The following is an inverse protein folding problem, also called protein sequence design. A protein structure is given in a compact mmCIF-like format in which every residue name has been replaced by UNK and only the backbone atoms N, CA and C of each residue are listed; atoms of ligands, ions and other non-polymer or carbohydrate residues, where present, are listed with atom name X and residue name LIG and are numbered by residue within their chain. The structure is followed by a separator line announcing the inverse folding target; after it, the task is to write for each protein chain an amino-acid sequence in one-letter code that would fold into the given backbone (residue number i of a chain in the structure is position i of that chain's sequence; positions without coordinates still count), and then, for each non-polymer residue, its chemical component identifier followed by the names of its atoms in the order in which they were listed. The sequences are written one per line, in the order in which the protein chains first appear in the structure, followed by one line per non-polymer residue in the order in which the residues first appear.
data_IF_086886011688
#
_entry.id   IF_086886011688
#
_cell.length_a   1.000
_cell.length_b   1.000
_cell.length_c   1.000
_cell.angle_alpha   90.00
_cell.angle_beta   90.00
_cell.angle_gamma   90.00
#
_symmetry.space_group_name_H-M   'P 1'
#
loop_
_entity.id
_entity.type
_entity.pdbx_description
1 polymer ?
#
# COMPACT_ATOMS: atom_id res chain seq x y z
N UNK A 1 8.29 33.00 64.08
CA UNK A 1 7.73 32.18 63.13
C UNK A 1 8.52 32.18 61.71
N UNK A 2 9.48 33.22 61.11
CA UNK A 2 10.41 33.39 60.51
C UNK A 2 11.40 31.81 60.55
N UNK A 3 11.39 31.40 61.06
CA UNK A 3 12.66 29.88 61.16
C UNK A 3 11.65 28.88 60.55
N UNK A 4 9.89 28.74 60.82
CA UNK A 4 9.21 27.73 60.51
C UNK A 4 8.78 27.09 59.27
N UNK A 5 8.79 28.26 58.71
CA UNK A 5 8.36 28.30 56.99
C UNK A 5 9.71 28.03 56.08
N UNK A 6 10.86 28.38 56.89
CA UNK A 6 12.23 28.46 56.28
C UNK A 6 11.93 26.97 55.97
N UNK A 7 11.86 26.09 57.14
CA UNK A 7 12.13 24.43 56.89
C UNK A 7 10.96 23.84 56.23
N UNK A 8 9.56 24.11 55.76
CA UNK A 8 8.89 24.25 54.71
C UNK A 8 9.66 24.09 53.50
N UNK A 9 9.72 25.40 52.92
CA UNK A 9 10.35 25.63 52.34
C UNK A 9 11.66 25.37 51.57
N UNK A 10 12.72 24.71 52.14
CA UNK A 10 13.48 23.75 52.42
C UNK A 10 13.47 22.25 52.13
N UNK A 11 12.19 21.62 52.54
CA UNK A 11 11.38 20.29 52.24
C UNK A 11 10.86 20.16 50.70
N UNK A 12 10.24 21.37 50.23
CA UNK A 12 9.64 21.41 49.37
C UNK A 12 10.27 21.65 48.19
N UNK A 13 11.67 22.21 48.34
CA UNK A 13 12.43 21.92 46.88
C UNK A 13 13.43 21.16 47.19
N UNK A 14 13.87 20.11 47.91
CA UNK A 14 14.52 18.46 48.39
C UNK A 14 13.53 17.48 47.06
N UNK A 15 12.21 17.85 47.53
CA UNK A 15 11.18 16.82 46.61
C UNK A 15 11.17 16.87 44.91
N UNK A 16 11.64 17.70 44.39
CA UNK A 16 11.38 17.88 43.33
C UNK A 16 13.00 17.70 42.14
N UNK A 17 13.96 17.49 42.91
CA UNK A 17 15.20 16.88 42.34
C UNK A 17 15.31 15.29 42.01
N UNK A 18 14.49 14.57 42.38
CA UNK A 18 15.02 12.90 42.29
C UNK A 18 14.17 13.13 40.58
N UNK A 19 14.04 13.30 39.62
CA UNK A 19 13.75 12.48 38.24
C UNK A 19 14.89 12.64 37.58
N UNK A 20 16.33 12.18 37.83
CA UNK A 20 17.03 11.87 36.82
C UNK A 20 17.92 10.66 36.87
N UNK A 21 18.20 9.70 35.80
CA UNK A 21 18.57 8.56 36.02
C UNK A 21 17.85 7.63 36.48
N UNK A 22 16.90 6.64 35.70
CA UNK A 22 16.45 5.55 35.41
C UNK A 22 17.26 4.90 33.93
N UNK A 23 18.17 4.13 34.51
CA UNK A 23 19.32 3.80 33.30
C UNK A 23 18.57 2.27 32.83
N UNK A 24 19.12 2.45 31.40
CA UNK A 24 18.29 1.50 31.20
C UNK A 24 18.72 -0.21 31.47
N UNK A 25 17.63 -1.14 31.49
CA UNK A 25 17.60 -2.08 31.55
C UNK A 25 17.00 -2.79 30.14
N UNK A 26 18.28 -3.39 29.78
CA UNK A 26 18.36 -4.34 28.51
C UNK A 26 17.60 -5.46 28.52
N UNK A 27 16.20 -5.02 28.56
CA UNK A 27 15.61 -6.42 28.23
C UNK A 27 15.93 -7.08 26.88
N UNK A 28 16.79 -8.44 27.42
CA UNK A 28 17.05 -9.30 26.19
C UNK A 28 15.97 -9.55 25.14
N UNK A 29 15.62 -9.45 23.84
CA UNK A 29 15.18 -10.04 22.28
C UNK A 29 14.76 -10.82 22.45
N UNK A 30 13.33 -10.94 22.97
CA UNK A 30 12.24 -11.62 23.22
C UNK A 30 11.91 -11.74 21.26
N UNK A 31 12.22 -12.18 20.43
CA UNK A 31 12.00 -12.62 19.06
C UNK A 31 10.38 -12.44 18.65
N UNK A 32 9.78 -11.40 18.87
CA UNK A 32 8.41 -11.52 18.13
C UNK A 32 9.05 -10.84 16.80
N UNK A 33 9.18 -11.74 15.89
CA UNK A 33 8.88 -11.67 14.36
C UNK A 33 8.27 -10.49 13.83
N UNK A 34 9.57 -9.61 13.94
CA UNK A 34 8.81 -8.59 12.83
C UNK A 34 7.82 -9.00 11.58
N UNK A 35 6.31 -8.50 11.64
CA UNK A 35 6.23 -8.74 10.19
C UNK A 35 6.81 -7.76 9.09
N UNK A 36 7.07 -8.11 7.88
CA UNK A 36 7.40 -7.19 7.00
C UNK A 36 6.65 -6.05 7.09
N UNK A 37 7.27 -5.40 7.66
CA UNK A 37 7.08 -3.75 6.93
C UNK A 37 7.35 -3.50 5.42
N UNK A 38 5.66 -4.24 4.91
CA UNK A 38 5.43 -3.94 3.79
C UNK A 38 5.44 -2.37 2.92
N UNK A 39 6.53 -1.75 3.30
CA UNK A 39 6.93 -0.46 2.36
C UNK A 39 5.78 -0.19 1.43
N UNK A 40 4.70 0.37 0.85
CA UNK A 40 4.15 0.54 -0.37
C UNK A 40 4.98 0.77 -1.53
N UNK A 41 4.70 -0.08 -2.63
CA UNK A 41 5.69 0.27 -3.99
C UNK A 41 5.09 1.91 -3.91
N UNK A 42 5.41 2.81 -4.13
CA UNK A 42 5.04 4.15 -4.16
C UNK A 42 4.29 4.30 -5.51
N UNK A 43 3.18 4.17 -5.73
CA UNK A 43 2.46 4.34 -6.52
C UNK A 43 2.36 5.64 -6.42
N UNK A 44 2.86 6.82 -6.74
CA UNK A 44 2.97 8.13 -6.77
C UNK A 44 2.84 8.64 -8.22
N UNK A 45 1.22 9.16 -8.79
CA UNK A 45 1.21 9.94 -10.14
C UNK A 45 2.43 11.03 -9.80
N UNK A 46 2.95 11.50 -11.06
CA UNK A 46 4.42 12.71 -11.02
C UNK A 46 3.12 13.41 -11.57
N UNK A 47 3.48 14.80 -10.17
CA UNK A 47 3.18 16.28 -10.67
C UNK A 47 4.19 16.65 -10.10
N UNK A 48 4.29 18.32 -10.66
CA UNK A 48 4.83 19.08 -10.20
C UNK A 48 4.80 19.84 -8.75
N UNK A 49 5.66 20.07 -8.18
CA UNK A 49 6.01 20.90 -6.95
C UNK A 49 4.78 22.10 -7.12
N UNK A 50 3.83 21.99 -6.15
CA UNK A 50 2.81 23.17 -6.13
C UNK A 50 1.71 23.36 -5.25
N UNK A 51 0.66 24.28 -5.29
CA UNK A 51 -0.47 23.72 -4.60
C UNK A 51 -1.88 23.43 -5.69
N UNK A 52 -2.42 22.67 -5.52
CA UNK A 52 -3.61 22.31 -6.06
C UNK A 52 -5.26 21.83 -5.83
N UNK A 53 -5.60 22.85 -5.55
CA UNK A 53 -7.14 22.93 -5.01
C UNK A 53 -7.83 20.98 -5.71
N UNK A 54 -8.18 21.11 -4.34
CA UNK A 54 -9.06 19.17 -4.29
C UNK A 54 -10.19 19.65 -4.99
N UNK A 55 -11.06 18.85 -5.84
CA UNK A 55 -12.19 18.75 -6.15
C UNK A 55 -12.72 17.91 -5.82
N UNK A 56 -12.42 16.62 -5.82
CA UNK A 56 -12.77 15.58 -4.97
C UNK A 56 -11.82 14.49 -4.54
N UNK A 57 -11.98 13.49 -3.56
CA UNK A 57 -11.11 12.99 -3.30
C UNK A 57 -11.96 11.47 -2.77
N UNK A 58 -10.96 10.43 -3.24
CA UNK A 58 -11.53 9.14 -2.48
C UNK A 58 -10.27 8.12 -2.20
N UNK A 59 -10.64 7.49 -1.29
CA UNK A 59 -9.74 6.40 -1.00
C UNK A 59 -10.55 5.17 -0.38
N UNK A 60 -9.37 3.95 -1.43
CA UNK A 60 -10.05 2.56 -0.95
C UNK A 60 -9.19 2.17 -0.57
N UNK A 61 -10.17 1.13 0.36
CA UNK A 61 -9.43 0.13 1.32
C UNK A 61 -9.26 -1.01 0.67
N UNK A 62 -9.23 -1.28 0.02
CA UNK A 62 -8.78 -2.40 -1.21
C UNK A 62 -7.50 -2.49 -1.62
N UNK A 63 -6.63 -1.36 -1.66
CA UNK A 63 -5.10 -1.06 -2.11
C UNK A 63 -4.66 -0.40 -0.91
N UNK A 64 -5.58 0.87 -0.56
CA UNK A 64 -4.91 1.42 0.13
C UNK A 64 -4.58 2.67 -0.40
N UNK A 65 -4.84 3.19 -1.62
CA UNK A 65 -4.95 4.23 -2.92
C UNK A 65 -5.77 5.16 -2.29
N UNK A 66 -5.60 6.68 -2.12
CA UNK A 66 -6.30 7.65 -2.50
C UNK A 66 -5.75 8.31 -4.16
N UNK A 67 -7.00 8.78 -4.40
CA UNK A 67 -7.66 9.49 -5.67
C UNK A 67 -8.00 10.88 -5.72
N UNK A 68 -7.52 11.49 -6.14
CA UNK A 68 -7.69 13.17 -5.97
C UNK A 68 -7.89 13.58 -7.33
N UNK A 69 -9.21 14.45 -7.28
CA UNK A 69 -9.39 15.29 -8.86
C UNK A 69 -8.95 16.85 -8.50
N UNK A 70 -7.51 17.22 -8.73
CA UNK A 70 -7.07 18.34 -8.64
C UNK A 70 -7.24 19.09 -9.81
N UNK A 71 -7.36 20.20 -9.48
CA UNK A 71 -7.69 21.49 -10.47
C UNK A 71 -6.36 22.54 -10.57
N UNK A 72 -6.29 22.77 -11.60
CA UNK A 72 -4.98 23.98 -12.24
C UNK A 72 -3.57 22.90 -12.28
N UNK A 73 -3.84 21.66 -12.61
CA UNK A 73 -2.57 21.31 -12.90
C UNK A 73 -1.90 21.78 -14.24
N UNK A 74 -0.55 21.54 -14.15
CA UNK A 74 0.21 21.69 -15.11
C UNK A 74 -0.29 21.07 -16.60
N UNK A 75 -0.15 21.95 -17.78
CA UNK A 75 -0.56 21.74 -19.03
C UNK A 75 0.31 20.11 -19.58
N UNK A 76 -0.80 18.85 -19.91
CA UNK A 76 0.21 17.95 -20.12
C UNK A 76 0.58 16.66 -18.81
N UNK A 77 0.03 17.56 -17.83
CA UNK A 77 -0.22 16.57 -16.07
C UNK A 77 -1.83 16.13 -16.27
N UNK A 78 -1.93 14.89 -16.29
CA UNK A 78 -3.20 14.39 -15.46
C UNK A 78 -4.18 15.03 -14.38
N UNK A 79 -5.29 15.40 -14.90
CA UNK A 79 -6.18 16.02 -12.89
C UNK A 79 -6.29 15.09 -12.45
N UNK A 80 -6.18 13.82 -12.56
CA UNK A 80 -6.16 12.39 -11.40
C UNK A 80 -5.11 12.14 -10.72
N UNK A 81 -4.71 12.68 -9.68
CA UNK A 81 -3.86 12.00 -9.01
C UNK A 81 -4.15 10.73 -7.90
N UNK A 82 -2.95 9.72 -8.17
CA UNK A 82 -3.12 8.70 -7.24
C UNK A 82 -1.62 8.86 -6.16
N UNK A 83 -2.10 8.46 -5.15
CA UNK A 83 -0.81 8.19 -3.96
C UNK A 83 -1.64 7.54 -2.96
N UNK A 84 -0.41 6.32 -2.22
CA UNK A 84 -0.63 5.41 -1.16
C UNK A 84 0.07 6.49 -0.10
N UNK A 85 -1.29 6.13 0.88
CA UNK A 85 -0.19 7.07 2.52
C UNK A 85 0.15 8.38 2.10
N UNK A 86 -0.78 9.24 1.92
CA UNK A 86 -0.87 10.95 2.17
C UNK A 86 -0.97 11.26 3.30
N UNK A 87 0.08 12.25 3.74
CA UNK A 87 -0.36 12.87 4.71
C UNK A 87 -1.55 13.86 4.96
N UNK A 88 -2.29 14.15 5.97
CA UNK A 88 -3.55 14.66 6.06
C UNK A 88 -3.33 16.20 6.93
N UNK A 89 -3.08 17.44 6.69
CA UNK A 89 -3.66 18.34 7.84
C UNK A 89 -4.93 19.22 8.10
N UNK A 90 -5.61 19.85 9.08
CA UNK A 90 -6.68 20.64 9.45
C UNK A 90 -5.74 21.88 8.36
N UNK A 91 -6.99 22.31 8.10
CA UNK A 91 -6.71 24.29 7.28
C UNK A 91 -7.22 24.82 8.52
N UNK A 92 -6.58 25.85 9.14
CA UNK A 92 -6.51 26.80 9.92
C UNK A 92 -7.29 28.00 10.00
N UNK A 93 -8.40 28.21 10.85
CA UNK A 93 -9.50 28.85 10.52
C UNK A 93 -9.45 30.47 9.68
N UNK A 94 -8.30 30.87 10.31
CA UNK A 94 -7.35 32.13 9.72
C UNK A 94 -7.32 32.20 8.01
N UNK A 95 -6.72 30.38 7.43
CA UNK A 95 -6.33 29.94 6.44
C UNK A 95 -7.65 29.98 5.35
N UNK A 96 -8.95 29.80 6.06
CA UNK A 96 -10.18 29.02 5.37
C UNK A 96 -10.53 30.92 5.02
N UNK A 97 -10.80 31.80 6.22
CA UNK A 97 -11.29 33.16 6.39
C UNK A 97 -10.72 33.96 4.85
N UNK A 98 -9.53 34.01 4.87
CA UNK A 98 -8.25 34.16 3.82
C UNK A 98 -8.74 33.49 2.12
N UNK A 99 -9.62 32.38 2.42
CA UNK A 99 -10.38 31.89 0.95
C UNK A 99 -9.24 30.88 0.53
N UNK A 100 -8.49 30.25 2.00
CA UNK A 100 -8.03 29.01 1.54
C UNK A 100 -9.10 27.54 1.00
N UNK A 101 -9.18 26.84 0.51
CA UNK A 101 -10.08 26.14 0.35
C UNK A 101 -8.91 24.37 0.36
N UNK A 102 -9.82 23.62 0.49
CA UNK A 102 -9.62 22.05 0.44
C UNK A 102 -7.76 21.98 -0.61
N UNK A 103 -6.71 21.54 -0.71
CA UNK A 103 -5.60 21.33 -1.99
C UNK A 103 -4.77 20.78 -1.14
N UNK A 104 -3.79 19.90 -2.60
CA UNK A 104 -2.82 19.11 -2.49
C UNK A 104 -1.41 20.24 -2.40
N UNK A 105 -0.92 20.12 -1.79
CA UNK A 105 0.01 20.85 -1.81
C UNK A 105 1.63 19.32 -1.94
N UNK A 106 2.43 19.95 -3.06
CA UNK A 106 3.74 18.75 -3.24
C UNK A 106 4.76 19.57 -3.25
N UNK A 107 5.69 18.79 -2.14
CA UNK A 107 6.82 20.10 -2.20
C UNK A 107 8.23 18.59 -2.12
N UNK A 108 9.35 18.77 -2.95
CA UNK A 108 10.17 17.78 -3.03
C UNK A 108 9.35 16.66 -3.09
N UNK A 109 8.34 15.91 -4.47
CA UNK A 109 7.76 14.91 -4.32
C UNK A 109 7.18 14.11 -3.03
N UNK A 110 6.75 15.24 -2.15
CA UNK A 110 6.36 14.91 -0.99
C UNK A 110 4.56 15.30 -1.03
N UNK A 111 3.84 14.67 -1.31
CA UNK A 111 2.14 15.20 -1.20
C UNK A 111 1.73 15.07 0.48
N UNK A 112 1.17 16.52 0.40
CA UNK A 112 0.55 16.51 1.65
C UNK A 112 -0.69 16.99 1.02
N UNK A 113 -2.44 16.49 1.50
CA UNK A 113 -3.64 16.81 1.58
C UNK A 113 -3.70 18.05 3.30
N UNK A 114 -3.79 19.13 2.68
CA UNK A 114 -4.50 20.22 3.41
C UNK A 114 -6.18 20.38 3.52
N UNK A 115 -7.08 20.23 4.46
CA UNK A 115 -8.58 19.83 4.34
C UNK A 115 -9.07 20.87 5.18
N UNK A 116 -10.25 21.30 4.82
CA UNK A 116 -11.49 21.88 5.14
C UNK A 116 -11.78 20.79 6.27
N UNK A 117 -12.65 21.48 7.59
CA UNK A 117 -13.10 20.37 8.38
C UNK A 117 -14.37 19.77 8.13
N UNK A 118 -15.02 20.45 7.10
CA UNK A 118 -16.37 19.89 6.49
C UNK A 118 -16.30 18.86 5.51
N UNK A 119 -14.97 18.58 4.85
CA UNK A 119 -14.36 18.13 3.43
C UNK A 119 -14.32 16.81 3.97
N UNK A 120 -15.58 16.05 2.50
CA UNK A 120 -15.45 14.70 2.93
C UNK A 120 -14.69 13.93 1.59
N UNK A 121 -13.72 12.97 2.46
CA UNK A 121 -13.49 11.76 1.40
C UNK A 121 -14.13 10.66 1.10
N UNK A 122 -14.43 10.18 -0.32
CA UNK A 122 -15.24 9.30 -0.63
C UNK A 122 -14.47 8.01 -0.43
N UNK A 123 -15.59 6.92 0.59
CA UNK A 123 -14.82 5.90 1.28
C UNK A 123 -14.98 5.01 0.14
N UNK A 124 -14.52 3.88 -0.16
CA UNK A 124 -15.06 2.74 -0.67
C UNK A 124 -14.27 1.75 0.24
N UNK A 125 -15.39 0.76 0.49
CA UNK A 125 -14.66 0.09 1.15
C UNK A 125 -14.95 -1.73 0.13
N UNK A 126 -13.92 -2.63 0.27
CA UNK A 126 -13.79 -3.73 -0.33
C UNK A 126 -14.09 -4.51 0.87
N UNK A 127 -15.13 -5.60 0.14
CA UNK A 127 -15.44 -6.72 0.86
C UNK A 127 -14.50 -7.92 0.14
N UNK A 128 -13.68 -8.49 1.14
CA UNK A 128 -12.62 -9.41 0.64
C UNK A 128 -13.23 -11.32 1.15
N UNK A 129 -13.38 -12.12 0.17
CA UNK A 129 -13.42 -13.39 0.45
C UNK A 129 -13.13 -14.22 -0.18
N UNK A 130 -12.63 -15.67 0.61
CA UNK A 130 -11.85 -16.53 -0.04
C UNK A 130 -12.75 -17.51 -1.14
N UNK A 131 -12.81 -17.97 -2.13
CA UNK A 131 -13.78 -18.02 -3.22
C UNK A 131 -12.73 -19.58 -3.40
N UNK A 132 -13.86 -20.89 -3.82
CA UNK A 132 -12.90 -21.88 -4.58
C UNK A 132 -13.03 -21.32 -6.14
N UNK A 133 -12.13 -21.41 -6.63
CA UNK A 133 -11.91 -21.31 -8.21
C UNK A 133 -12.57 -22.59 -9.03
N UNK A 134 -13.72 -22.50 -9.82
CA UNK A 134 -14.33 -23.46 -10.29
C UNK A 134 -13.48 -23.87 -11.62
N UNK A 135 -12.85 -23.32 -12.09
CA UNK A 135 -11.64 -23.66 -13.14
C UNK A 135 -10.34 -24.21 -12.42
N UNK A 136 -10.00 -24.17 -11.41
CA UNK A 136 -8.62 -24.78 -10.75
C UNK A 136 -9.02 -25.39 -9.75
N UNK A 137 -10.04 -25.63 -8.88
CA UNK A 137 -10.35 -26.26 -7.35
C UNK A 137 -9.61 -25.18 -5.98
N UNK A 138 -8.79 -24.53 -6.13
CA UNK A 138 -7.88 -24.24 -5.09
C UNK A 138 -8.27 -22.46 -5.10
N UNK A 139 -8.61 -22.60 -3.44
CA UNK A 139 -9.04 -21.03 -2.98
C UNK A 139 -8.24 -20.24 -2.84
N UNK A 140 -9.43 -19.30 -3.58
CA UNK A 140 -9.20 -17.72 -4.52
C UNK A 140 -9.44 -16.79 -3.47
N UNK A 141 -8.81 -15.73 -3.15
CA UNK A 141 -9.32 -14.03 -2.46
C UNK A 141 -9.91 -13.47 -3.22
N UNK A 142 -10.83 -13.21 -3.75
CA UNK A 142 -11.32 -12.21 -4.45
C UNK A 142 -12.25 -11.10 -3.74
N UNK A 143 -12.30 -9.87 -4.15
CA UNK A 143 -13.07 -8.93 -4.23
C UNK A 143 -14.82 -9.07 -4.41
N UNK A 144 -15.73 -9.44 -2.97
CA UNK A 144 -16.87 -9.98 -3.28
C UNK A 144 -17.84 -8.79 -3.98
N UNK A 145 -17.41 -7.56 -3.21
CA UNK A 145 -18.75 -6.20 -2.82
C UNK A 145 -17.39 -5.34 -2.47
N UNK A 146 -18.13 -4.06 -3.32
CA UNK A 146 -17.80 -3.04 -3.16
C UNK A 146 -18.96 -2.09 -2.22
N UNK A 147 -18.76 -1.68 -0.88
CA UNK A 147 -19.40 -0.43 -1.02
C UNK A 147 -18.86 1.29 -0.05
N UNK A 148 -19.79 2.04 -1.37
CA UNK A 148 -19.37 3.90 -1.16
C UNK A 148 -20.13 4.23 0.35
N UNK A 149 -19.08 5.34 0.81
CA UNK A 149 -19.47 6.08 1.59
C UNK A 149 -18.71 7.14 2.03
N UNK A 150 -18.21 7.70 3.34
CA UNK A 150 -18.12 9.06 3.09
C UNK A 150 -17.58 9.03 4.56
N UNK A 151 -15.81 9.93 4.29
CA UNK A 151 -14.69 9.59 5.66
C UNK A 151 -14.72 11.39 5.65
N UNK A 152 -14.82 11.91 6.77
CA UNK A 152 -14.41 13.55 7.04
C UNK A 152 -13.35 13.15 8.65
N UNK A 153 -12.11 13.23 7.97
CA UNK A 153 -11.31 13.11 9.06
C UNK A 153 -11.08 13.89 10.01
N UNK A 154 -11.44 15.39 10.34
CA UNK A 154 -11.29 16.41 10.91
C UNK A 154 -12.84 16.91 11.61
N UNK A 155 -13.90 16.37 10.57
CA UNK A 155 -15.16 16.87 11.58
C UNK A 155 -15.64 16.65 12.63
N UNK A 156 -15.82 17.71 13.39
CA UNK A 156 -15.65 17.39 14.76
C UNK A 156 -15.06 17.79 15.96
N UNK A 157 -13.41 17.51 14.95
CA UNK A 157 -12.16 17.97 15.38
C UNK A 157 -12.57 19.16 16.55
N UNK A 158 -13.19 20.00 16.45
CA UNK A 158 -13.46 21.42 17.32
C UNK A 158 -14.32 21.18 18.64
N UNK A 159 -14.93 20.10 19.06
CA UNK A 159 -16.08 20.08 19.73
C UNK A 159 -15.43 19.54 21.23
N UNK A 160 -14.43 19.97 21.86
CA UNK A 160 -13.80 19.57 23.20
C UNK A 160 -12.23 19.83 23.25
N UNK A 161 -12.13 20.77 24.30
CA UNK A 161 -10.58 20.45 24.96
C UNK A 161 -9.42 20.45 24.26
N UNK A 162 -8.97 21.32 23.96
CA UNK A 162 -7.20 21.53 24.13
C UNK A 162 -6.82 20.56 22.71
N UNK A 163 -7.52 20.19 21.57
CA UNK A 163 -6.57 19.87 20.61
C UNK A 163 -5.53 21.02 19.33
N UNK A 164 -4.93 20.84 20.06
CA UNK A 164 -3.34 21.79 19.67
C UNK A 164 -2.89 21.68 18.91
N UNK A 165 -1.70 22.29 17.93
CA UNK A 165 -1.25 22.68 17.00
C UNK A 165 -0.93 21.54 16.26
N UNK A 166 -1.18 20.00 16.67
CA UNK A 166 -1.30 19.14 16.07
C UNK A 166 -1.97 18.44 14.73
N UNK A 167 -3.33 19.24 14.68
CA UNK A 167 -4.32 18.66 13.65
C UNK A 167 -3.52 19.23 12.60
N UNK A 168 -3.09 20.92 12.72
CA UNK A 168 -2.63 21.61 11.88
C UNK A 168 -1.01 21.09 10.89
N UNK A 169 -0.94 20.03 11.49
CA UNK A 169 0.50 19.31 11.34
C UNK A 169 0.20 18.05 10.14
N UNK A 170 1.27 18.18 9.30
CA UNK A 170 0.46 16.98 8.49
C UNK A 170 1.18 15.69 9.20
N UNK A 171 0.25 15.00 8.92
CA UNK A 171 0.04 13.62 9.49
C UNK A 171 -0.33 12.55 9.00
N UNK A 172 0.23 11.16 9.06
CA UNK A 172 -0.66 9.70 8.39
C UNK A 172 -1.82 9.81 9.30
N UNK A 173 -3.29 9.62 8.74
CA UNK A 173 -4.53 9.26 9.50
C UNK A 173 -4.86 8.21 8.55
N UNK A 174 -5.47 6.93 9.34
CA UNK A 174 -6.08 6.17 9.12
C UNK A 174 -7.85 6.12 9.52
N UNK A 175 -8.41 5.99 8.70
CA UNK A 175 -10.05 5.54 8.80
C UNK A 175 -10.78 4.93 9.69
N UNK A 176 -11.10 5.28 10.52
CA UNK A 176 -12.05 4.92 11.62
C UNK A 176 -12.36 3.29 10.79
N UNK A 177 -12.82 2.42 12.01
CA UNK A 177 -13.51 0.94 11.45
C UNK A 177 -15.12 1.29 10.42
N UNK A 178 -15.19 0.72 9.46
CA UNK A 178 -16.14 1.21 8.42
C UNK A 178 -17.38 0.50 9.21
N UNK A 179 -18.55 1.53 9.35
CA UNK A 179 -19.60 1.63 9.84
C UNK A 179 -20.52 1.62 8.60
N UNK A 180 -21.78 0.70 7.93
CA UNK A 180 -22.61 0.77 6.96
C UNK A 180 -23.69 1.75 7.53
N UNK A 181 -23.53 2.83 6.41
CA UNK A 181 -24.89 3.40 6.51
C UNK A 181 -24.64 5.23 7.40
N UNK A 182 -23.56 5.25 8.02
CA UNK A 182 -23.29 6.03 8.47
C UNK A 182 -21.82 7.14 7.86
N UNK A 183 -21.73 8.35 7.97
CA UNK A 183 -20.45 8.91 7.36
C UNK A 183 -19.74 8.81 8.46
N UNK A 184 -17.83 8.38 8.28
CA UNK A 184 -17.19 7.48 8.95
C UNK A 184 -16.67 9.44 9.60
N UNK A 185 -16.30 9.74 11.07
CA UNK A 185 -16.04 10.72 11.63
C UNK A 185 -15.00 10.74 11.98
N UNK A 186 -13.72 11.57 12.20
CA UNK A 186 -12.27 11.54 12.96
C UNK A 186 -11.67 10.15 11.89
N UNK A 187 -10.83 9.95 12.78
CA UNK A 187 -9.42 8.71 12.48
C UNK A 187 -9.48 8.04 13.28
N UNK A 188 -9.52 6.04 13.17
CA UNK A 188 -8.86 5.29 13.62
C UNK A 188 -7.88 5.11 14.10
N UNK A 189 -7.15 5.87 13.83
CA UNK A 189 -5.65 5.97 13.78
C UNK A 189 -4.94 7.06 13.47
N UNK A 190 -3.37 7.54 13.90
CA UNK A 190 -3.05 9.13 13.91
C UNK A 190 -1.30 8.84 13.93
N UNK A 191 -0.64 9.27 13.24
CA UNK A 191 0.99 8.62 13.32
C UNK A 191 1.58 9.88 12.27
N UNK A 192 2.82 9.97 12.93
CA UNK A 192 3.58 11.05 12.13
C UNK A 192 4.40 10.23 10.92
N UNK A 193 4.12 8.74 11.13
CA UNK A 193 4.38 7.86 10.17
C UNK A 193 3.37 6.62 9.86
N UNK A 194 3.03 6.23 8.77
CA UNK A 194 2.11 5.55 8.58
C UNK A 194 1.78 4.57 8.75
N UNK A 195 3.28 3.73 9.56
CA UNK A 195 3.39 2.32 10.37
C UNK A 195 2.99 2.97 11.76
N UNK A 196 3.05 4.22 12.60
CA UNK A 196 3.22 4.87 13.83
C UNK A 196 1.19 4.81 13.58
N UNK A 197 0.67 5.41 12.21
CA UNK A 197 -0.93 5.39 12.53
C UNK A 197 -1.66 4.34 12.42
N UNK A 198 -1.17 2.81 12.01
CA UNK A 198 -1.79 1.98 11.67
C UNK A 198 -1.45 1.34 13.21
N UNK A 199 -0.20 0.98 13.97
CA UNK A 199 -0.30 0.72 15.06
C UNK A 199 -1.20 1.25 15.75
N UNK A 200 -1.28 2.55 15.81
CA UNK A 200 -1.90 3.20 17.08
C UNK A 200 -3.71 2.79 16.41
N UNK A 201 -4.05 2.49 15.35
CA UNK A 201 -5.48 1.81 14.91
C UNK A 201 -5.36 0.15 15.78
N UNK A 202 -4.38 -0.16 15.18
CA UNK A 202 -3.96 -1.69 16.28
C UNK A 202 -4.77 -0.98 17.65
N UNK A 203 -3.83 -0.52 18.32
CA UNK A 203 -3.93 -0.45 19.69
C UNK A 203 -5.56 -0.07 20.21
N UNK A 204 -6.41 0.49 19.02
CA UNK A 204 -7.62 0.87 19.70
C UNK A 204 -8.67 -0.10 19.36
N UNK A 205 -8.34 -1.13 17.87
CA UNK A 205 -9.16 -1.82 17.56
C UNK A 205 -9.07 -3.48 17.32
N UNK A 206 -7.61 -3.74 17.81
CA UNK A 206 -7.29 -5.17 18.05
C UNK A 206 -6.95 -6.13 16.81
N UNK A 207 -7.40 -4.79 15.66
CA UNK A 207 -7.43 -5.53 14.27
C UNK A 207 -6.22 -4.36 13.53
N UNK A 208 -5.51 -5.03 12.17
CA UNK A 208 -5.48 -4.02 11.43
C UNK A 208 -6.18 -3.03 10.69
N UNK A 209 -5.91 -2.02 10.09
CA UNK A 209 -7.10 -1.44 9.47
C UNK A 209 -7.38 -2.20 8.05
N UNK A 210 -8.21 -1.68 7.35
CA UNK A 210 -8.84 -3.01 6.05
C UNK A 210 -7.82 -2.77 5.22
N UNK A 211 -7.62 -1.28 4.96
CA UNK A 211 -6.01 -1.57 3.83
C UNK A 211 -5.38 -2.26 4.15
N UNK A 212 -4.49 -2.65 5.04
CA UNK A 212 -3.42 -3.01 5.52
C UNK A 212 -4.22 -4.57 5.49
N UNK A 213 -4.94 -5.45 5.82
CA UNK A 213 -5.62 -6.76 5.88
C UNK A 213 -6.10 -6.43 4.48
N UNK A 214 -6.53 -6.01 3.38
CA UNK A 214 -7.29 -6.52 2.15
C UNK A 214 -5.77 -6.74 1.00
N UNK A 215 -5.07 -5.48 1.51
CA UNK A 215 -3.55 -5.57 0.92
C UNK A 215 -2.75 -7.23 1.18
N UNK A 216 -2.81 -7.52 2.11
CA UNK A 216 -1.82 -8.74 2.38
C UNK A 216 -2.43 -9.86 1.41
N UNK A 217 -4.42 -9.62 1.51
CA UNK A 217 -4.57 -10.77 1.29
C UNK A 217 -4.88 -11.13 0.20
N UNK A 218 -4.45 -10.01 -0.29
CA UNK A 218 -5.01 -9.96 -2.41
C UNK A 218 -3.60 -10.03 -2.95
N UNK A 219 -2.75 -9.85 -2.03
CA UNK A 219 -1.47 -10.10 -2.70
C UNK A 219 -0.87 -11.20 -2.61
N UNK A 220 -1.33 -11.63 -1.71
CA UNK A 220 -0.88 -13.22 -1.18
C UNK A 220 -1.48 -14.59 -2.46
N UNK A 221 -2.90 -14.27 -2.78
CA UNK A 221 -3.38 -14.92 -4.07
C UNK A 221 -3.03 -14.95 -5.10
N UNK A 222 -2.29 -13.74 -5.61
CA UNK A 222 -1.12 -13.68 -7.18
C UNK A 222 0.06 -14.33 -6.66
N UNK A 223 0.69 -15.17 -5.91
CA UNK A 223 1.58 -15.19 -5.67
C UNK A 223 1.86 -17.23 -5.26
N UNK A 224 0.72 -17.52 -5.94
CA UNK A 224 0.09 -19.08 -5.53
C UNK A 224 2.01 -19.80 -6.24
N UNK A 225 2.69 -20.52 -6.18
CA UNK A 225 3.87 -21.34 -6.46
C UNK A 225 4.93 -20.58 -7.49
N UNK A 226 5.79 -20.00 -7.06
CA UNK A 226 7.56 -21.24 -6.91
C UNK A 226 7.67 -21.99 -5.85
N UNK A 227 7.47 -23.65 -6.43
CA UNK A 227 7.58 -24.50 -5.71
C UNK A 227 9.20 -24.18 -5.09
N UNK A 228 9.27 -24.77 -3.66
CA UNK A 228 10.99 -24.79 -3.54
C UNK A 228 11.40 -25.94 -4.18
N UNK A 229 11.72 -25.96 -5.54
CA UNK A 229 12.82 -27.19 -5.96
C UNK A 229 13.97 -26.53 -5.32
N UNK A 230 14.75 -28.37 -4.64
CA UNK A 230 15.76 -27.60 -3.33
C UNK A 230 17.03 -27.31 -4.66
N UNK A 231 17.50 -26.07 -3.98
CA UNK A 231 18.64 -25.68 -4.34
C UNK A 231 19.93 -26.93 -3.86
N UNK A 232 20.10 -27.79 -4.86
CA UNK A 232 21.25 -28.45 -4.86
C UNK A 232 22.47 -27.41 -5.23
N UNK A 233 23.34 -26.47 -3.89
CA UNK A 233 24.29 -25.64 -4.72
C UNK A 233 25.72 -26.44 -5.07
N UNK A 234 25.19 -26.48 -6.81
CA UNK A 234 26.29 -26.64 -7.02
C UNK A 234 27.55 -25.59 -7.86
N UNK A 235 28.76 -25.86 -6.98
CA UNK A 235 29.68 -24.77 -7.44
C UNK A 235 30.22 -24.63 -8.76
N UNK A 236 30.01 -23.25 -9.28
CA UNK A 236 30.92 -23.63 -10.89
C UNK A 236 31.60 -22.24 -10.82
N UNK A 237 32.48 -22.17 -10.95
CA UNK A 237 33.82 -21.61 -11.40
C UNK A 237 33.54 -20.55 -12.43
N UNK A 238 34.27 -18.95 -11.88
CA UNK A 238 34.01 -18.03 -12.82
C UNK A 238 34.79 -17.61 -14.11
N UNK A 239 34.50 -18.44 -15.06
CA UNK A 239 34.96 -18.07 -16.85
C UNK A 239 33.99 -17.12 -17.45
N UNK A 240 35.39 -15.87 -17.58
CA UNK A 240 34.48 -14.56 -18.44
C UNK A 240 34.32 -14.98 -19.59
N UNK A 241 33.05 -14.49 -20.13
CA UNK A 241 32.85 -13.80 -21.58
C UNK A 241 31.52 -12.93 -21.73
N UNK A 242 31.66 -11.63 -22.48
CA UNK A 242 30.41 -10.53 -22.15
C UNK A 242 29.87 -11.35 -23.25
N UNK A 243 28.16 -11.27 -22.96
CA UNK A 243 27.50 -10.93 -24.18
C UNK A 243 26.23 -10.45 -24.12
N UNK A 244 25.76 -9.02 -24.51
CA UNK A 244 24.35 -8.41 -24.31
C UNK A 244 23.16 -8.91 -24.77
N UNK A 245 22.00 -8.42 -24.14
CA UNK A 245 21.02 -8.42 -24.60
C UNK A 245 19.63 -8.89 -24.30
N UNK A 246 18.35 -8.63 -24.75
CA UNK A 246 16.97 -9.17 -23.74
C UNK A 246 17.07 -10.25 -24.42
N UNK A 247 15.61 -10.91 -23.74
CA UNK A 247 14.88 -11.75 -24.41
C UNK A 247 14.17 -13.21 -23.40
N UNK A 248 13.28 -12.58 -22.53
CA UNK A 248 12.13 -13.96 -21.95
C UNK A 248 11.73 -14.35 -22.83
N UNK A 249 12.04 -15.57 -23.46
CA UNK A 249 11.13 -16.42 -23.89
C UNK A 249 11.91 -17.72 -24.44
N UNK A 250 11.69 -18.90 -23.67
CA UNK A 250 11.99 -19.99 -24.06
C UNK A 250 11.07 -21.21 -23.51
N UNK A 251 9.72 -21.78 -23.75
CA UNK A 251 9.36 -22.66 -23.23
C UNK A 251 10.09 -23.92 -23.93
N UNK A 252 10.80 -24.62 -22.91
CA UNK A 252 11.92 -25.86 -23.76
C UNK A 252 10.27 -27.26 -23.28
N UNK A 253 9.69 -27.22 -24.57
CA UNK A 253 9.17 -28.61 -24.74
C UNK A 253 10.21 -30.03 -24.75
N UNK A 254 10.14 -30.91 -23.64
CA UNK A 254 11.06 -32.38 -23.60
C UNK A 254 10.43 -32.80 -24.12
N UNK A 255 10.99 -33.17 -25.34
CA UNK A 255 10.45 -34.05 -26.48
C UNK A 255 12.32 -35.42 -26.14
N UNK A 256 11.76 -36.64 -25.35
CA UNK A 256 12.95 -37.31 -24.56
C UNK A 256 12.92 -38.49 -26.41
N UNK A 257 14.50 -37.98 -26.31
CA UNK A 257 15.41 -38.83 -27.50
C UNK A 257 15.44 -40.12 -27.31
N UNK A 258 14.72 -41.35 -28.08
CA UNK A 258 15.18 -42.57 -27.55
C UNK A 258 15.99 -42.69 -29.56
N UNK A 259 17.17 -43.29 -28.95
CA UNK A 259 18.37 -43.45 -29.95
C UNK A 259 18.18 -45.06 -30.70
N UNK A 260 18.24 -45.47 -31.82
CA UNK A 260 18.72 -46.32 -32.79
C UNK A 260 18.88 -46.40 -33.84
N UNK A 261 20.25 -46.86 -34.29
CA UNK A 261 21.15 -46.86 -35.45
C UNK A 261 20.85 -47.94 -36.22
N UNK A 262 20.67 -47.92 -37.78
CA UNK A 262 20.59 -48.89 -39.05
C UNK A 262 20.80 -47.94 -39.96
N UNK A 263 22.38 -48.18 -40.63
CA UNK A 263 23.05 -48.31 -42.06
C UNK A 263 22.05 -47.97 -43.60
N UNK A 264 22.54 -47.25 -44.22
CA UNK A 264 23.21 -47.57 -45.73
C UNK A 264 21.69 -47.77 -47.13
N UNK A 265 21.58 -47.01 -47.82
CA UNK A 265 22.38 -46.43 -49.10
C UNK A 265 21.33 -46.68 -50.68
N UNK A 266 21.17 -46.39 -51.24
CA UNK A 266 21.24 -45.20 -52.55
C UNK A 266 20.23 -45.70 -53.57
N UNK A 267 19.74 -44.60 -54.24
CA UNK A 267 18.98 -43.99 -55.60
C UNK A 267 17.86 -44.12 -55.59
N UNK A 268 16.65 -43.52 -55.91
CA UNK A 268 17.46 -42.97 -57.99
C UNK A 268 15.62 -41.87 -58.13
N UNK A 269 16.03 -40.94 -58.75
CA UNK A 269 15.63 -40.71 -59.82
C UNK A 269 14.23 -40.46 -60.51
N UNK A 270 13.57 -39.51 -60.85
CA UNK A 270 12.27 -39.24 -61.77
C UNK A 270 10.94 -38.79 -60.77
N UNK A 271 10.37 -37.29 -61.41
CA UNK A 271 9.82 -37.06 -63.01
C UNK A 271 8.96 -37.91 -63.40
N UNK A 272 7.71 -37.01 -63.47
CA UNK A 272 6.80 -37.54 -64.58
C UNK A 272 5.73 -37.82 -63.74
N UNK A 273 4.42 -37.02 -64.40
CA UNK A 273 3.44 -36.76 -65.29
C UNK A 273 2.27 -37.83 -64.94
N UNK A 274 1.23 -37.27 -65.06
CA UNK A 274 -0.27 -38.11 -65.91
C UNK A 274 -1.06 -38.28 -64.88
N UNK A 275 -2.32 -37.37 -65.43
CA UNK A 275 -3.51 -37.29 -66.03
C UNK A 275 -4.36 -38.24 -65.77
N UNK A 276 -5.33 -38.25 -65.37
CA UNK A 276 -7.29 -38.40 -65.48
C UNK A 276 -7.65 -39.83 -65.70
N UNK A 277 -8.93 -39.53 -65.58
CA UNK A 277 -10.15 -40.44 -65.39
C UNK A 277 -9.78 -41.59 -64.73
N UNK A 278 -11.45 -41.88 -64.09
CA UNK A 278 -12.75 -41.72 -64.36
C UNK A 278 -13.73 -43.12 -64.10
N UNK A 279 -14.86 -42.56 -63.69
CA UNK A 279 -15.98 -43.41 -63.60
C UNK A 279 -15.97 -44.98 -63.07
N UNK A 280 -17.06 -44.48 -61.88
CA UNK A 280 -18.03 -45.26 -61.32
C UNK A 280 -18.21 -47.10 -61.40
N UNK A 281 -18.46 -47.28 -60.01
CA UNK A 281 -19.80 -48.26 -60.28
C UNK A 281 -19.50 -49.03 -58.82
N UNK A 282 -20.48 -48.32 -57.62
CA UNK A 282 -21.97 -49.52 -57.69
C UNK A 282 -22.60 -48.74 -56.69
#
# INVERSE_FOLDING_TARGET
MLRKIISVFLCLTLCFSTIACGSTATNQVGQTRTAPSSKPAALNSQISDGKYPIQQASYDDGDGIYTLMLLNTPPGTPPLYRSANIQMARLTEEAIANGEKTYLEVKNNQPVMYLTEDFNIEYVHSVVETQTNPQTGQPQTVVVRQQSNFWSPFAGALAGQAIGSLLFSPRYYVPPVYTPGTTLRGYGGAGSTYGGAVESYQAKHNSPPPAVKNRQVLRTSGSAKRSPSGITTTTRTPGKTKASGGGFGSSNLNTPRTYSPTRTSPSSRSFGSSRRVGARRR
#
